data_IF_870530270061
#
_entry.id   IF_870530270061
#
_cell.length_a   1.000
_cell.length_b   1.000
_cell.length_c   1.000
_cell.angle_alpha   90.00
_cell.angle_beta   90.00
_cell.angle_gamma   90.00
#
_symmetry.space_group_name_H-M   'P 1'
#
loop_
_entity.id
_entity.type
_entity.pdbx_description
1 polymer ?
#
# COMPACT_ATOMS: atom_id res chain seq x y z
N UNK A 1 -10.43 -23.37 -8.62
CA UNK A 1 -9.15 -21.71 -9.22
C UNK A 1 -8.01 -21.86 -8.56
N UNK A 2 -7.07 -21.45 -9.25
CA UNK A 2 -5.73 -21.44 -8.53
C UNK A 2 -5.51 -19.88 -7.82
N UNK A 3 -5.94 -19.91 -6.46
CA UNK A 3 -6.34 -18.46 -5.73
C UNK A 3 -4.55 -17.71 -5.77
N UNK A 4 -4.04 -17.32 -6.92
CA UNK A 4 -3.32 -16.75 -7.55
C UNK A 4 -2.90 -15.09 -7.99
N UNK A 5 -4.20 -14.26 -7.14
CA UNK A 5 -4.32 -13.09 -7.32
C UNK A 5 -4.46 -12.74 -5.65
N UNK A 6 -3.51 -11.75 -5.30
CA UNK A 6 -3.47 -10.99 -3.92
C UNK A 6 -3.27 -9.49 -3.78
N UNK A 7 -4.15 -8.57 -2.76
CA UNK A 7 -4.23 -7.61 -2.65
C UNK A 7 -3.26 -6.76 -1.73
N UNK A 8 -2.50 -6.14 -2.25
CA UNK A 8 -1.96 -5.53 -1.20
C UNK A 8 -1.59 -3.71 -1.28
N UNK A 9 -1.61 -3.41 -0.26
CA UNK A 9 -1.60 -1.74 0.55
C UNK A 9 -0.22 -0.98 0.68
N UNK A 10 0.04 -0.09 0.78
CA UNK A 10 0.64 0.71 1.38
C UNK A 10 0.34 1.10 2.48
N UNK A 11 1.26 1.75 4.11
CA UNK A 11 0.88 1.75 5.05
C UNK A 11 0.09 3.21 5.21
N UNK A 12 -0.82 3.17 4.86
CA UNK A 12 -1.97 4.63 4.79
C UNK A 12 -2.88 3.94 6.08
N UNK A 13 -2.96 2.58 6.23
CA UNK A 13 -4.28 2.28 7.19
C UNK A 13 -3.90 1.84 8.64
N UNK A 14 -4.01 1.98 9.17
CA UNK A 14 -3.91 1.59 11.17
C UNK A 14 -4.18 0.12 11.04
N UNK A 15 -3.42 -0.58 11.81
CA UNK A 15 -4.03 -2.02 12.77
C UNK A 15 -4.14 -2.39 13.42
N UNK A 16 -5.97 -1.94 13.25
CA UNK A 16 -6.62 -1.83 14.30
C UNK A 16 -7.06 -3.58 15.21
N UNK A 17 -7.17 -3.97 13.24
CA UNK A 17 -7.77 -5.61 13.89
C UNK A 17 -6.75 -6.14 14.65
N UNK A 18 -5.68 -5.84 14.84
CA UNK A 18 -4.84 -6.67 16.18
C UNK A 18 -5.44 -6.46 17.50
N UNK A 19 -6.16 -5.46 17.57
CA UNK A 19 -6.85 -5.62 19.45
C UNK A 19 -8.24 -5.73 19.20
N UNK A 20 -8.69 -5.31 18.68
CA UNK A 20 -9.78 -6.22 17.70
C UNK A 20 -10.12 -7.14 16.77
N UNK A 21 -10.23 -8.29 16.72
CA UNK A 21 -10.49 -9.52 16.06
C UNK A 21 -11.79 -9.08 14.92
N UNK A 22 -12.62 -8.62 15.50
CA UNK A 22 -14.16 -8.09 14.90
C UNK A 22 -13.94 -7.12 13.49
N UNK A 23 -12.99 -6.04 14.22
CA UNK A 23 -12.34 -4.97 13.57
C UNK A 23 -12.06 -4.50 11.70
N UNK A 24 -11.83 -4.14 11.24
CA UNK A 24 -11.39 -3.77 9.70
C UNK A 24 -10.16 -2.57 9.54
N UNK A 25 -9.13 -2.83 8.86
CA UNK A 25 -8.42 -2.30 9.34
C UNK A 25 -8.48 -1.09 7.47
N UNK A 26 -9.13 -1.68 6.59
CA UNK A 26 -8.99 -1.18 5.86
C UNK A 26 -10.44 -0.39 4.99
N UNK A 27 -10.70 -0.03 5.25
CA UNK A 27 -12.70 0.39 4.62
C UNK A 27 -12.79 1.30 3.74
N UNK A 28 -13.60 1.34 2.19
CA UNK A 28 -13.29 2.13 1.58
C UNK A 28 -15.11 1.92 1.38
N UNK A 29 -15.60 2.85 2.40
CA UNK A 29 -17.81 2.76 2.58
C UNK A 29 -18.33 2.95 1.46
N UNK A 30 -17.64 4.01 0.55
CA UNK A 30 -18.57 4.07 -0.70
C UNK A 30 -18.66 2.89 -1.72
N UNK A 31 -17.86 2.06 -1.25
CA UNK A 31 -17.31 1.05 -2.54
C UNK A 31 -18.13 0.09 -1.46
N UNK A 32 -18.47 -0.34 -0.88
CA UNK A 32 -19.04 -1.59 0.63
C UNK A 32 -17.66 -2.40 0.76
N UNK A 33 -16.16 -1.54 -0.04
CA UNK A 33 -14.88 -2.78 0.82
C UNK A 33 -14.89 -2.95 1.98
N UNK A 34 -13.92 -3.68 2.62
CA UNK A 34 -13.28 -3.79 3.87
C UNK A 34 -12.60 -5.42 4.01
N UNK A 35 -10.79 -4.84 4.07
CA UNK A 35 -10.42 -5.93 4.98
C UNK A 35 -9.50 -5.84 6.14
N UNK A 36 -8.50 -6.93 6.04
CA UNK A 36 -8.09 -6.70 7.46
C UNK A 36 -6.43 -6.71 6.59
N UNK A 37 -5.34 -6.63 7.75
CA UNK A 37 -4.29 -6.61 7.10
C UNK A 37 -3.94 -8.21 7.51
N UNK A 38 -3.04 -8.51 6.78
CA UNK A 38 -2.42 -9.76 6.89
C UNK A 38 -1.09 -10.35 8.62
N UNK A 39 -1.44 -9.00 8.54
CA UNK A 39 -0.27 -8.95 9.61
C UNK A 39 -0.05 -9.69 10.97
N UNK A 40 -1.10 -10.82 11.47
CA UNK A 40 -1.46 -11.52 12.00
C UNK A 40 -1.19 -13.20 12.36
N UNK A 41 -1.42 -13.89 11.46
CA UNK A 41 -1.51 -15.88 10.94
C UNK A 41 -0.72 -16.14 9.86
N UNK A 42 0.24 -15.53 8.91
CA UNK A 42 0.88 -16.85 7.57
C UNK A 42 1.68 -16.29 8.23
N UNK A 43 2.97 -15.36 8.64
CA UNK A 43 4.14 -14.43 7.57
C UNK A 43 4.32 -14.89 6.00
N UNK A 44 5.12 -15.56 5.36
CA UNK A 44 5.05 -16.00 3.73
C UNK A 44 4.38 -17.03 3.91
N UNK A 45 3.39 -17.75 4.48
CA UNK A 45 2.46 -18.94 3.64
C UNK A 45 1.17 -17.65 3.66
N UNK A 46 1.09 -16.63 3.65
CA UNK A 46 -0.28 -15.92 3.58
C UNK A 46 -0.52 -16.09 1.42
N UNK A 47 0.80 -15.53 0.85
CA UNK A 47 0.33 -15.14 -0.59
C UNK A 47 -0.26 -16.79 -0.90
N UNK A 48 -0.11 -17.65 -0.37
CA UNK A 48 -0.60 -18.98 -1.04
C UNK A 48 -1.63 -19.82 0.04
N UNK A 49 -2.14 -19.03 1.06
CA UNK A 49 -2.72 -19.42 1.82
C UNK A 49 -4.52 -19.21 0.98
N UNK A 50 -5.37 -19.99 0.48
CA UNK A 50 -6.85 -19.76 0.16
C UNK A 50 -7.42 -19.29 0.94
N UNK A 51 -7.29 -19.29 2.28
CA UNK A 51 -8.28 -18.37 3.66
C UNK A 51 -8.04 -16.70 3.49
N UNK A 52 -6.58 -16.75 2.79
CA UNK A 52 -6.00 -14.94 2.80
C UNK A 52 -6.69 -14.21 1.88
N UNK A 53 -7.48 -15.14 0.94
CA UNK A 53 -7.94 -14.15 -0.10
C UNK A 53 -8.72 -12.38 0.25
N UNK A 54 -9.49 -12.44 1.26
CA UNK A 54 -10.10 -11.35 1.90
C UNK A 54 -9.09 -10.94 2.86
N UNK A 55 -7.90 -11.03 2.98
CA UNK A 55 -6.99 -9.91 3.62
C UNK A 55 -6.27 -9.30 2.43
N UNK A 56 -5.15 -8.44 3.00
CA UNK A 56 -4.46 -7.22 2.33
C UNK A 56 -2.97 -7.37 2.84
N UNK A 57 -1.76 -7.76 1.87
CA UNK A 57 -0.99 -7.99 2.23
C UNK A 57 0.01 -6.58 1.94
N UNK A 58 0.91 -6.68 3.16
CA UNK A 58 1.98 -4.91 2.91
C UNK A 58 3.75 -5.65 2.44
N UNK A 59 4.32 -4.61 2.34
CA UNK A 59 5.70 -4.87 1.88
C UNK A 59 6.22 -6.02 2.28
N UNK A 60 6.05 -6.24 3.82
CA UNK A 60 6.90 -7.47 4.00
C UNK A 60 6.70 -8.48 4.11
N UNK A 61 5.34 -8.64 3.77
CA UNK A 61 4.96 -10.26 3.35
C UNK A 61 4.76 -10.45 2.09
N UNK A 62 5.10 -9.47 1.09
CA UNK A 62 4.93 -9.87 -0.50
C UNK A 62 6.96 -10.23 -0.83
N UNK A 63 7.71 -9.40 -0.29
CA UNK A 63 8.95 -9.69 -0.20
C UNK A 63 9.85 -10.78 -0.84
N UNK A 64 10.01 -11.01 -1.73
CA UNK A 64 10.46 -11.99 -2.23
C UNK A 64 9.32 -13.66 -2.83
N UNK A 65 8.47 -12.52 -3.14
CA UNK A 65 7.10 -13.60 -3.81
C UNK A 65 6.35 -12.83 -4.64
N UNK A 66 5.96 -14.23 -5.66
CA UNK A 66 5.35 -13.31 -7.05
C UNK A 66 3.80 -14.13 -6.64
N UNK A 67 3.05 -13.54 -7.61
CA UNK A 67 1.50 -13.69 -8.02
C UNK A 67 1.31 -13.70 -9.45
N UNK A 68 0.11 -14.34 -10.26
CA UNK A 68 0.06 -14.19 -11.21
C UNK A 68 -0.68 -12.84 -11.23
N UNK A 69 -1.57 -12.19 -10.66
CA UNK A 69 -2.14 -11.20 -10.53
C UNK A 69 -1.97 -10.32 -9.10
N UNK A 70 -1.90 -9.11 -9.14
CA UNK A 70 -1.56 -8.37 -7.90
C UNK A 70 -2.92 -7.05 -7.80
N UNK A 71 -3.26 -7.13 -7.16
CA UNK A 71 -4.15 -5.20 -7.15
C UNK A 71 -3.27 -4.76 -5.55
N UNK A 72 -2.95 -3.71 -6.11
CA UNK A 72 -2.37 -2.69 -5.58
C UNK A 72 -3.27 -1.16 -4.94
N UNK A 73 -3.53 -0.89 -3.59
CA UNK A 73 -4.03 -0.27 -3.13
C UNK A 73 -2.93 1.04 -3.08
N UNK A 74 -3.16 2.14 -3.49
CA UNK A 74 -2.36 3.41 -3.25
C UNK A 74 -2.97 4.41 -2.19
N UNK A 75 -2.91 4.89 -1.18
CA UNK A 75 -3.35 5.35 -0.13
C UNK A 75 -2.64 6.95 -0.35
N UNK A 76 -3.13 7.59 0.85
CA UNK A 76 -3.46 9.36 0.39
C UNK A 76 -1.47 9.15 0.76
N UNK A 77 -0.49 8.75 1.48
CA UNK A 77 0.85 8.95 1.12
C UNK A 77 1.48 9.50 -0.15
N UNK A 78 0.72 8.84 -1.43
CA UNK A 78 1.04 9.36 -2.74
C UNK A 78 0.21 9.97 -3.59
N UNK A 79 0.14 11.26 -3.60
CA UNK A 79 -1.11 12.12 -4.28
C UNK A 79 -0.46 13.22 -5.45
N UNK A 80 -1.13 12.98 -6.56
CA UNK A 80 -1.24 14.44 -7.46
C UNK A 80 -1.52 15.70 -7.45
N UNK A 81 -0.72 16.41 -7.27
CA UNK A 81 -1.10 17.90 -6.76
C UNK A 81 -0.28 18.15 -7.58
N UNK A 82 -1.02 19.59 -8.61
CA UNK A 82 -1.30 20.69 -9.77
C UNK A 82 -0.33 19.85 -10.68
N UNK A 83 -0.48 18.70 -10.94
CA UNK A 83 -0.06 17.69 -12.28
C UNK A 83 1.68 17.16 -11.76
N UNK A 84 1.63 16.86 -10.33
CA UNK A 84 3.21 16.93 -10.21
C UNK A 84 2.61 15.22 -9.16
N UNK A 85 3.65 14.40 -9.28
CA UNK A 85 3.49 13.47 -8.14
C UNK A 85 4.21 14.06 -6.99
N UNK A 86 3.59 13.64 -6.07
CA UNK A 86 4.29 13.82 -4.73
C UNK A 86 3.43 12.67 -3.69
N UNK A 87 5.15 12.82 -2.73
CA UNK A 87 4.60 11.75 -1.28
C UNK A 87 4.30 12.73 -0.37
N UNK A 88 3.16 12.10 0.56
CA UNK A 88 2.67 12.88 1.59
C UNK A 88 2.79 12.20 2.65
N UNK A 89 4.09 12.21 3.61
CA UNK A 89 4.07 11.26 4.50
C UNK A 89 3.24 11.17 5.89
N UNK A 90 2.50 12.21 5.90
CA UNK A 90 1.45 12.31 7.13
C UNK A 90 0.39 11.44 6.41
N UNK A 91 0.24 11.26 5.44
CA UNK A 91 -0.84 9.81 4.75
C UNK A 91 -0.50 8.70 5.11
N UNK A 92 0.22 8.18 5.77
CA UNK A 92 0.70 6.90 6.35
C UNK A 92 0.23 6.58 7.62
N UNK A 93 -0.04 5.43 8.52
CA UNK A 93 -0.98 5.23 9.46
C UNK A 93 0.24 5.67 10.70
N UNK A 94 -0.33 6.32 11.54
CA UNK A 94 0.00 6.54 12.92
C UNK A 94 0.87 5.41 13.97
N UNK A 95 0.33 3.87 13.01
CA UNK A 95 1.21 3.33 13.64
C UNK A 95 2.06 2.54 12.98
N UNK A 96 2.61 2.93 11.59
CA UNK A 96 3.45 2.56 10.88
C UNK A 96 4.93 3.23 11.77
N UNK A 97 5.83 2.36 11.91
CA UNK A 97 7.21 2.55 12.17
C UNK A 97 8.56 2.89 11.14
N UNK A 98 8.07 2.44 9.88
CA UNK A 98 8.66 2.89 8.89
C UNK A 98 9.50 4.42 8.68
N UNK A 99 8.69 5.67 9.10
CA UNK A 99 9.13 6.73 9.04
C UNK A 99 8.69 7.41 10.40
N UNK A 100 9.44 6.84 11.40
CA UNK A 100 10.23 6.81 13.07
C UNK A 100 11.31 7.98 12.65
N UNK A 101 11.07 9.03 13.64
CA UNK A 101 12.21 10.01 13.56
C UNK A 101 12.03 11.04 12.68
N UNK A 102 11.02 10.69 11.60
CA UNK A 102 10.81 11.77 10.47
C UNK A 102 10.73 13.27 11.09
N UNK A 103 9.47 13.35 11.85
CA UNK A 103 9.32 14.68 12.13
C UNK A 103 10.48 15.24 13.14
N UNK A 104 10.97 14.18 13.66
CA UNK A 104 12.25 14.96 14.44
C UNK A 104 13.63 15.29 13.33
N UNK A 105 13.84 14.69 12.48
CA UNK A 105 15.14 14.86 11.44
C UNK A 105 14.58 15.82 10.88
N UNK A 106 13.26 16.06 10.57
CA UNK A 106 12.70 17.23 9.52
C UNK A 106 13.16 18.46 10.13
N UNK A 107 13.07 18.74 11.78
CA UNK A 107 13.43 19.74 12.18
C UNK A 107 14.55 20.52 12.10
N UNK A 108 15.44 19.80 11.87
CA UNK A 108 17.22 19.81 11.95
C UNK A 108 17.55 19.81 10.30
N UNK A 109 17.02 18.76 9.64
CA UNK A 109 17.48 18.27 8.25
C UNK A 109 16.09 18.40 7.37
N UNK A 110 14.88 19.28 6.88
CA UNK A 110 14.15 19.34 6.03
C UNK A 110 14.48 18.33 5.01
N UNK A 111 15.35 19.09 4.23
CA UNK A 111 16.00 18.36 3.05
C UNK A 111 16.28 16.79 3.10
N UNK A 112 16.80 16.31 3.67
CA UNK A 112 17.34 15.00 3.81
C UNK A 112 16.09 14.13 4.24
N UNK A 113 15.30 14.43 5.58
CA UNK A 113 13.84 13.78 6.09
C UNK A 113 13.21 13.90 5.03
N UNK A 114 12.56 14.26 4.09
CA UNK A 114 11.90 14.67 3.17
C UNK A 114 12.12 13.88 1.85
N UNK A 115 13.22 14.05 1.78
CA UNK A 115 13.89 13.08 0.45
C UNK A 115 13.86 11.44 0.81
N UNK A 116 14.39 11.17 2.25
CA UNK A 116 14.52 10.09 2.27
C UNK A 116 13.11 9.01 2.77
N UNK A 117 11.83 9.93 3.03
CA UNK A 117 10.34 9.90 2.94
C UNK A 117 10.16 9.46 1.89
N UNK A 118 10.32 10.58 0.67
CA UNK A 118 9.86 10.00 -0.87
C UNK A 118 10.59 8.92 -1.54
N UNK A 119 12.03 8.63 -1.18
CA UNK A 119 12.16 7.54 -1.59
C UNK A 119 11.49 6.32 -0.79
N UNK A 120 11.64 6.19 0.46
CA UNK A 120 10.76 4.96 1.39
C UNK A 120 9.85 4.86 0.93
N UNK A 121 8.60 5.80 0.02
CA UNK A 121 7.38 6.05 -0.23
C UNK A 121 6.98 5.10 -1.31
N UNK A 122 7.94 6.09 -2.76
CA UNK A 122 7.80 5.39 -4.10
C UNK A 122 8.57 3.74 -4.00
N UNK A 123 9.29 3.51 -2.94
CA UNK A 123 10.23 2.14 -3.21
C UNK A 123 8.90 1.21 -2.81
N UNK A 124 8.38 1.75 -1.67
CA UNK A 124 7.38 0.89 -0.89
C UNK A 124 6.41 0.33 -2.09
N UNK A 125 5.55 1.49 -2.83
CA UNK A 125 4.91 1.20 -4.14
C UNK A 125 5.10 0.28 -5.14
N UNK A 126 6.53 0.68 -5.68
CA UNK A 126 7.52 0.01 -6.78
C UNK A 126 7.79 -1.43 -6.14
N UNK A 127 7.74 -2.04 -5.28
CA UNK A 127 7.80 -3.25 -4.45
C UNK A 127 6.53 -4.03 -4.51
N UNK A 128 5.52 -3.60 -4.16
CA UNK A 128 4.33 -4.01 -4.55
C UNK A 128 3.87 -4.33 -5.75
N UNK A 129 3.71 -3.26 -6.64
CA UNK A 129 3.50 -3.41 -7.92
C UNK A 129 4.19 -4.56 -9.12
N UNK A 130 5.63 -4.69 -8.39
CA UNK A 130 6.21 -5.83 -8.92
C UNK A 130 6.28 -6.95 -9.11
N UNK A 131 5.14 -7.56 -8.50
CA UNK A 131 4.74 -8.45 -7.57
C UNK A 131 3.59 -9.54 -8.70
N UNK A 132 3.19 -8.83 -9.11
CA UNK A 132 2.11 -9.35 -10.25
C UNK A 132 3.05 -9.77 -11.47
N UNK A 133 3.23 -10.88 -11.62
CA UNK A 133 4.02 -11.55 -12.90
C UNK A 133 2.72 -11.62 -14.28
N UNK A 134 1.65 -11.96 -14.43
CA UNK A 134 0.86 -11.56 -15.59
C UNK A 134 0.19 -10.18 -15.50
N UNK A 135 -0.01 -9.54 -14.41
CA UNK A 135 -0.64 -8.13 -13.95
C UNK A 135 -1.11 -7.72 -12.93
N UNK A 136 -0.69 -6.31 -13.25
CA UNK A 136 -1.18 -5.23 -11.45
C UNK A 136 -2.34 -3.99 -11.61
N UNK A 137 -3.01 -4.36 -11.06
CA UNK A 137 -4.16 -3.64 -11.23
C UNK A 137 -3.94 -3.12 -10.24
N UNK A 138 -4.56 -1.26 -10.08
CA UNK A 138 -3.98 -0.62 -9.44
C UNK A 138 -5.09 -0.03 -8.75
N UNK A 139 -5.59 0.70 -7.57
CA UNK A 139 -6.81 1.66 -7.11
C UNK A 139 -5.78 2.56 -6.32
N UNK A 140 -6.75 3.94 -6.36
CA UNK A 140 -5.92 5.06 -5.91
C UNK A 140 -7.14 5.67 -5.02
N UNK A 141 -7.01 5.81 -3.51
CA UNK A 141 -7.77 6.30 -3.02
C UNK A 141 -8.26 7.89 -3.39
N UNK A 142 -7.10 8.43 -3.68
CA UNK A 142 -7.69 10.11 -4.55
C UNK A 142 -7.97 9.60 -6.28
N UNK A 143 -8.53 10.31 -6.63
CA UNK A 143 -9.39 10.30 -7.74
C UNK A 143 -8.59 11.33 -8.99
N UNK A 144 -7.70 12.14 -8.53
CA UNK A 144 -6.76 12.97 -9.59
C UNK A 144 -5.44 12.11 -9.64
N UNK A 145 -5.07 11.31 -8.70
CA UNK A 145 -3.74 10.64 -8.62
C UNK A 145 -4.30 9.42 -9.43
N UNK A 146 -5.29 8.71 -9.45
CA UNK A 146 -6.04 7.63 -10.36
C UNK A 146 -5.69 8.44 -11.71
N UNK A 147 -6.55 9.98 -12.30
CA UNK A 147 -6.70 9.91 -13.81
C UNK A 147 -5.05 10.42 -14.18
N UNK A 148 -4.51 10.91 -13.11
CA UNK A 148 -2.65 10.68 -13.27
C UNK A 148 -2.24 9.77 -14.14
N UNK A 149 -2.16 9.01 -13.47
CA UNK A 149 -1.69 7.19 -14.44
C UNK A 149 -2.35 6.71 -14.85
N UNK A 150 -3.64 6.95 -15.29
CA UNK A 150 -4.46 6.50 -15.67
C UNK A 150 -3.99 7.08 -17.60
N UNK A 151 -3.48 8.24 -17.79
CA UNK A 151 -2.88 9.27 -18.69
C UNK A 151 -1.78 8.47 -18.91
N UNK A 152 -1.13 7.86 -18.37
CA UNK A 152 0.37 7.60 -18.22
C UNK A 152 0.39 5.93 -19.03
N UNK A 153 -0.83 5.50 -18.65
CA UNK A 153 -0.82 4.15 -19.26
C UNK A 153 -1.12 3.89 -21.04
N UNK A 154 -0.13 3.34 -21.42
CA UNK A 154 -0.36 3.05 -22.77
C UNK A 154 -1.73 3.05 -23.41
N UNK A 155 -2.38 3.32 -24.35
CA UNK A 155 -3.57 2.87 -25.05
C UNK A 155 -3.24 1.18 -25.92
N UNK A 156 -3.94 0.05 -25.35
CA UNK A 156 -4.06 -0.67 -25.94
C UNK A 156 -4.89 -0.76 -27.04
#
# INVERSE_FOLDING_TARGET
ESNKSRVVAGYCWNWTSKNDSKAYDIEFKSQGYKARWNLASYGNEWIINPKSVDEVGCIHTCQGLEVDYVGVIIGGDLRVVNGELLTEPEGRAKSDKSLNGYKTERKSNPEVADAKADELIRNTYRTLMSRGMKGCYVYFEDKATAEYFKKLIPSN
#
